data_IF_679343093096
#
_entry.id   IF_679343093096
#
_cell.length_a   1.000
_cell.length_b   1.000
_cell.length_c   1.000
_cell.angle_alpha   90.00
_cell.angle_beta   90.00
_cell.angle_gamma   90.00
#
_symmetry.space_group_name_H-M   'P 1'
#
loop_
_entity.id
_entity.type
_entity.pdbx_description
1 polymer ?
#
# COMPACT_ATOMS: atom_id res chain seq x y z
N UNK A 1 12.07 1.69 6.75
CA UNK A 1 11.96 3.05 5.70
C UNK A 1 10.49 3.02 5.27
N UNK A 2 10.00 4.41 5.12
CA UNK A 2 8.50 4.14 4.82
C UNK A 2 8.60 4.45 3.18
N UNK A 3 7.54 3.78 2.25
CA UNK A 3 7.64 3.95 0.87
C UNK A 3 6.46 4.84 0.72
N UNK A 4 6.19 5.38 -0.18
CA UNK A 4 4.88 5.90 -0.69
C UNK A 4 4.54 5.51 -2.38
N UNK A 5 4.77 4.05 -2.36
CA UNK A 5 4.56 3.54 -3.95
C UNK A 5 3.11 3.62 -4.14
N UNK A 6 2.58 3.98 -5.15
CA UNK A 6 1.12 3.99 -5.56
C UNK A 6 1.02 2.29 -6.24
N UNK A 7 -0.17 1.79 -5.87
CA UNK A 7 -0.23 0.52 -6.07
C UNK A 7 0.07 0.30 -7.58
N UNK A 8 -0.36 1.37 -8.33
CA UNK A 8 -0.19 1.26 -9.68
C UNK A 8 1.30 1.11 -10.50
N UNK A 9 1.97 1.88 -9.10
CA UNK A 9 4.04 1.61 -9.49
C UNK A 9 4.26 0.71 -9.44
N UNK A 10 3.84 -0.20 -8.26
CA UNK A 10 4.46 -1.18 -8.18
C UNK A 10 3.97 -2.33 -8.78
N UNK A 11 2.51 -2.25 -9.41
CA UNK A 11 1.99 -3.50 -10.25
C UNK A 11 2.45 -3.01 -11.89
N UNK A 12 2.93 -2.05 -12.39
CA UNK A 12 3.81 -1.59 -13.67
C UNK A 12 5.27 -2.48 -13.34
N UNK A 13 6.14 -2.33 -12.40
CA UNK A 13 7.00 -2.89 -12.47
C UNK A 13 7.38 -4.12 -11.95
N UNK A 14 6.59 -4.76 -11.06
CA UNK A 14 6.90 -6.29 -10.95
C UNK A 14 5.66 -6.46 -11.97
N UNK A 15 5.16 -6.23 -13.44
CA UNK A 15 4.26 -6.81 -14.06
C UNK A 15 3.02 -7.73 -13.72
N UNK A 16 2.44 -7.26 -12.60
CA UNK A 16 1.64 -7.89 -11.76
C UNK A 16 -0.10 -7.17 -12.09
N UNK A 17 -0.84 -7.34 -11.77
CA UNK A 17 -2.13 -7.19 -11.74
C UNK A 17 -2.16 -6.51 -10.03
N UNK A 18 -3.28 -5.05 -10.37
CA UNK A 18 -2.89 -4.23 -9.28
C UNK A 18 -4.16 -5.02 -8.15
N UNK A 19 -4.87 -6.13 -8.74
CA UNK A 19 -5.07 -7.12 -7.78
C UNK A 19 -4.19 -8.00 -6.96
N UNK A 20 -3.17 -8.31 -7.88
CA UNK A 20 -2.06 -9.29 -6.88
C UNK A 20 -1.14 -8.52 -5.89
N UNK A 21 -0.77 -6.89 -6.24
CA UNK A 21 -0.60 -6.41 -5.32
C UNK A 21 -1.33 -6.25 -3.91
N UNK A 22 -2.56 -5.61 -4.70
CA UNK A 22 -3.52 -5.78 -3.26
C UNK A 22 -3.52 -6.69 -2.31
N UNK A 23 -3.55 -7.89 -2.72
CA UNK A 23 -3.30 -9.05 -2.11
C UNK A 23 -1.90 -9.16 -1.42
N UNK A 24 -0.77 -8.75 -1.86
CA UNK A 24 0.05 -9.86 -1.53
C UNK A 24 0.34 -8.51 -0.21
N UNK A 25 0.09 -7.16 -0.80
CA UNK A 25 0.21 -6.15 0.48
C UNK A 25 -0.82 -6.45 1.66
N UNK A 26 -1.42 -7.16 1.96
CA UNK A 26 -2.67 -7.37 2.36
C UNK A 26 -2.08 -8.59 3.38
N UNK A 27 -1.33 -9.31 2.41
CA UNK A 27 -0.92 -11.10 3.12
C UNK A 27 0.38 -10.23 4.22
N UNK A 28 0.66 -9.32 3.80
CA UNK A 28 2.40 -8.86 4.14
C UNK A 28 1.90 -8.14 5.59
N UNK A 29 0.26 -7.56 5.43
CA UNK A 29 -0.10 -6.87 6.71
C UNK A 29 -0.51 -7.60 7.67
N UNK A 30 -1.25 -8.82 7.12
CA UNK A 30 -2.11 -9.63 8.17
C UNK A 30 -0.58 -10.92 8.68
N UNK A 31 0.39 -10.78 7.92
CA UNK A 31 1.61 -11.21 8.64
C UNK A 31 2.32 -10.58 9.56
N UNK A 32 2.18 -9.13 9.76
CA UNK A 32 2.83 -7.89 10.42
C UNK A 32 4.16 -7.61 9.91
N UNK A 33 4.49 -7.75 8.94
CA UNK A 33 5.46 -7.25 8.47
C UNK A 33 5.52 -5.88 8.12
N UNK A 34 3.88 -5.77 7.68
CA UNK A 34 3.51 -4.31 6.89
C UNK A 34 2.34 -3.18 7.98
N UNK A 35 3.18 -2.21 8.33
CA UNK A 35 1.69 -1.13 9.08
C UNK A 35 0.76 -0.34 7.49
N UNK A 36 -0.13 -0.23 7.77
CA UNK A 36 -1.03 0.60 6.87
C UNK A 36 -1.23 1.77 7.99
N UNK A 37 -0.97 3.08 7.35
CA UNK A 37 -1.66 4.11 7.87
C UNK A 37 -3.00 4.54 6.82
N UNK A 38 -3.87 4.85 6.96
CA UNK A 38 -4.75 5.58 6.76
C UNK A 38 -4.69 6.69 6.60
N UNK A 39 -4.60 7.66 5.43
CA UNK A 39 -4.57 8.65 5.85
C UNK A 39 -5.60 9.66 5.04
N UNK A 40 -6.09 10.43 6.03
CA UNK A 40 -7.27 11.31 6.04
C UNK A 40 -7.05 12.48 5.48
N UNK A 41 -7.10 13.16 4.40
CA UNK A 41 -6.98 14.74 4.67
C UNK A 41 -7.98 15.37 5.19
N UNK A 42 -7.74 16.78 5.67
CA UNK A 42 -8.38 17.82 6.61
C UNK A 42 -10.04 17.80 5.34
N UNK A 43 -10.28 17.67 4.56
CA UNK A 43 -11.04 17.88 3.25
C UNK A 43 -12.03 16.47 3.18
N UNK A 44 -11.70 15.73 4.15
CA UNK A 44 -12.36 13.99 3.71
C UNK A 44 -12.10 13.57 2.53
N UNK A 45 -11.62 13.75 1.85
CA UNK A 45 -10.86 13.38 0.94
C UNK A 45 -9.79 11.96 1.06
N UNK A 46 -10.10 10.63 0.45
CA UNK A 46 -9.22 9.47 0.81
C UNK A 46 -7.77 9.59 0.21
N UNK A 47 -6.39 9.91 0.89
CA UNK A 47 -5.41 9.84 0.12
C UNK A 47 -4.82 8.30 0.17
N UNK A 48 -4.16 7.81 -0.98
CA UNK A 48 -3.27 6.85 -0.72
C UNK A 48 -2.61 6.59 0.46
N UNK A 49 -2.78 5.27 0.98
CA UNK A 49 -2.46 5.04 2.08
C UNK A 49 -0.66 4.58 2.11
N UNK A 50 -0.40 4.84 3.83
CA UNK A 50 0.81 4.97 3.74
C UNK A 50 1.34 3.35 4.31
N UNK A 51 2.17 3.11 3.56
CA UNK A 51 2.57 1.49 4.12
C UNK A 51 4.20 1.85 4.42
N UNK A 52 4.49 1.51 5.82
CA UNK A 52 5.72 0.90 6.56
C UNK A 52 5.87 0.06 6.56
N UNK A 53 7.17 -0.68 6.29
CA UNK A 53 8.00 -1.91 6.51
C UNK A 53 8.40 -1.71 7.64
N UNK A 54 7.88 -2.79 8.70
CA UNK A 54 8.67 -3.34 9.77
C UNK A 54 10.08 -3.70 9.80
#
# INVERSE_FOLDING_TARGET
GACWPAIGTIARELRLSRSTVLRALNDLYRAGFLEKQNRHRPNGSLTSNLFTIK
#
